data_IF_412049407961
#
_entry.id   IF_412049407961
#
_cell.length_a   1.000
_cell.length_b   1.000
_cell.length_c   1.000
_cell.angle_alpha   90.00
_cell.angle_beta   90.00
_cell.angle_gamma   90.00
#
_symmetry.space_group_name_H-M   'P 1'
#
loop_
_entity.id
_entity.type
_entity.pdbx_description
1 polymer ?
#
# COMPACT_ATOMS: atom_id res chain seq x y z
N UNK A 1 35.64 46.65 -61.32
CA UNK A 1 35.22 47.70 -60.47
C UNK A 1 34.34 47.88 -59.50
N UNK A 2 34.46 47.97 -57.99
CA UNK A 2 34.86 48.33 -57.09
C UNK A 2 34.34 47.54 -55.77
N UNK A 3 35.23 47.88 -54.62
CA UNK A 3 34.81 46.92 -53.49
C UNK A 3 33.98 47.81 -52.77
N UNK A 4 33.15 47.13 -51.83
CA UNK A 4 32.53 47.69 -50.56
C UNK A 4 32.45 46.78 -49.78
N UNK A 5 32.76 46.09 -48.49
CA UNK A 5 33.17 47.25 -47.05
C UNK A 5 31.87 47.25 -46.44
N UNK A 6 31.87 46.69 -45.12
CA UNK A 6 31.10 46.34 -44.03
C UNK A 6 31.41 47.66 -43.01
N UNK A 7 30.05 48.23 -42.55
CA UNK A 7 29.45 49.01 -41.24
C UNK A 7 28.63 48.64 -40.66
N UNK A 8 28.23 47.76 -39.66
CA UNK A 8 28.21 47.84 -38.02
C UNK A 8 27.20 48.32 -37.41
N UNK A 9 26.89 48.15 -36.74
CA UNK A 9 25.33 47.45 -35.96
C UNK A 9 25.43 49.10 -34.91
N UNK A 10 23.72 48.84 -34.93
CA UNK A 10 23.09 50.16 -33.73
C UNK A 10 22.15 49.48 -32.87
N UNK A 11 21.68 48.34 -31.83
CA UNK A 11 20.94 48.04 -31.41
C UNK A 11 20.12 49.00 -30.54
N UNK A 12 18.79 49.74 -30.10
CA UNK A 12 18.63 50.39 -29.42
C UNK A 12 18.16 49.38 -28.12
N UNK A 13 18.68 49.25 -26.99
CA UNK A 13 18.37 49.02 -26.12
C UNK A 13 16.76 49.84 -25.49
N UNK A 14 15.79 49.22 -25.51
CA UNK A 14 14.67 49.72 -24.69
C UNK A 14 14.76 48.78 -23.43
N UNK A 15 15.26 49.62 -22.37
CA UNK A 15 15.13 49.78 -21.04
C UNK A 15 13.72 49.59 -20.47
N UNK A 16 12.63 48.24 -20.65
CA UNK A 16 11.47 47.80 -19.86
C UNK A 16 11.86 47.59 -18.48
N UNK A 17 11.47 48.62 -17.55
CA UNK A 17 12.09 48.51 -16.43
C UNK A 17 10.46 47.50 -15.95
N UNK A 18 10.44 45.87 -15.82
CA UNK A 18 9.89 45.19 -15.28
C UNK A 18 10.22 44.99 -13.26
N UNK A 19 8.90 45.40 -12.83
CA UNK A 19 9.06 45.64 -10.95
C UNK A 19 9.51 44.23 -10.66
N UNK A 20 10.00 44.32 -9.82
CA UNK A 20 10.33 43.31 -8.71
C UNK A 20 9.02 43.03 -7.74
N UNK A 21 8.01 42.26 -8.67
CA UNK A 21 7.14 41.23 -7.85
C UNK A 21 7.60 40.09 -7.76
N UNK A 22 7.73 39.91 -6.27
CA UNK A 22 8.10 38.76 -5.59
C UNK A 22 7.00 37.69 -5.86
N UNK A 23 6.33 37.42 -6.71
CA UNK A 23 5.34 36.26 -7.10
C UNK A 23 5.33 35.12 -5.97
N UNK A 24 4.62 35.94 -4.67
CA UNK A 24 4.15 35.02 -4.02
C UNK A 24 3.11 33.90 -4.27
N UNK A 25 3.80 32.67 -4.47
CA UNK A 25 2.90 31.39 -4.50
C UNK A 25 2.20 31.79 -3.74
N UNK A 26 1.11 31.17 -3.42
CA UNK A 26 0.39 31.01 -2.09
C UNK A 26 -0.37 31.07 -1.28
N UNK A 27 -1.39 32.48 -2.06
CA UNK A 27 -2.43 33.08 -0.68
C UNK A 27 -3.30 33.24 -1.78
N UNK A 28 -4.64 32.36 -1.78
CA UNK A 28 -5.90 32.96 -2.35
C UNK A 28 -6.87 33.65 -1.21
N UNK A 29 -7.05 35.09 -1.70
CA UNK A 29 -7.33 35.87 -0.35
C UNK A 29 -6.92 35.68 0.79
N UNK A 30 -5.55 35.77 0.65
CA UNK A 30 -4.91 35.84 2.18
C UNK A 30 -4.93 34.83 3.14
N UNK A 31 -5.08 33.31 2.60
CA UNK A 31 -5.20 31.82 2.98
C UNK A 31 -3.98 31.03 2.01
N UNK A 32 -3.72 30.57 2.74
CA UNK A 32 -2.73 29.45 2.62
C UNK A 32 -3.21 28.00 2.42
N UNK A 33 -3.37 27.81 1.44
CA UNK A 33 -3.80 26.44 0.67
C UNK A 33 -3.54 25.42 1.30
N UNK A 34 -4.06 24.14 1.89
CA UNK A 34 -3.31 22.82 1.73
C UNK A 34 -3.04 22.09 0.37
N UNK A 35 -2.18 21.79 0.34
CA UNK A 35 -1.10 20.49 -0.35
C UNK A 35 -0.56 19.74 0.44
N UNK A 36 -1.37 18.42 -0.32
CA UNK A 36 -0.25 17.58 0.56
C UNK A 36 -0.02 15.87 -0.80
N UNK A 37 0.84 15.49 -0.59
CA UNK A 37 1.71 14.72 -1.30
C UNK A 37 1.55 13.20 -1.12
N UNK A 38 2.04 11.93 -1.20
CA UNK A 38 2.21 10.57 -0.73
C UNK A 38 3.06 9.82 -0.95
N UNK A 39 4.19 9.42 0.02
CA UNK A 39 5.31 8.72 -0.30
C UNK A 39 4.76 7.34 -0.84
N UNK A 40 4.70 7.21 -2.54
CA UNK A 40 3.87 6.07 -3.04
C UNK A 40 5.73 5.37 -4.21
N UNK A 41 5.77 4.41 -4.07
CA UNK A 41 6.52 3.57 -5.06
C UNK A 41 6.37 2.08 -5.59
N UNK A 42 7.07 1.84 -6.15
CA UNK A 42 6.17 0.72 -7.40
C UNK A 42 6.85 -0.50 -6.96
N UNK A 43 5.80 -1.78 -6.63
CA UNK A 43 6.03 -2.83 -7.22
C UNK A 43 5.22 -3.98 -5.84
N UNK A 44 4.11 -3.57 -5.80
CA UNK A 44 2.75 -4.64 -5.20
C UNK A 44 1.59 -4.18 -5.18
N UNK A 45 1.03 -5.13 -4.83
CA UNK A 45 -0.55 -5.18 -5.83
C UNK A 45 -1.03 -3.46 -4.89
N UNK A 46 -0.89 -3.17 -4.12
CA UNK A 46 -1.74 -1.28 -4.35
C UNK A 46 -0.27 -0.56 -3.91
N UNK A 47 0.58 -0.25 -5.05
CA UNK A 47 1.61 0.56 -4.97
C UNK A 47 2.37 1.57 -5.75
N UNK A 48 0.71 1.60 -6.78
CA UNK A 48 1.19 2.14 -7.40
C UNK A 48 0.06 3.51 -7.37
N UNK A 49 -0.07 4.71 -8.45
CA UNK A 49 -0.66 5.84 -8.10
C UNK A 49 -2.44 5.32 -8.45
N UNK A 50 -2.12 4.52 -9.64
CA UNK A 50 -3.82 3.76 -9.79
C UNK A 50 -4.32 2.82 -8.62
N UNK A 51 -3.82 1.89 -8.05
CA UNK A 51 -3.77 1.11 -6.99
C UNK A 51 -4.60 2.30 -5.51
N UNK A 52 -3.72 3.39 -5.30
CA UNK A 52 -4.36 4.19 -4.87
C UNK A 52 -5.22 5.04 -5.06
N UNK A 53 -5.97 5.34 -6.14
CA UNK A 53 -6.87 6.14 -6.98
C UNK A 53 -8.19 5.08 -6.86
N UNK A 54 -8.05 3.15 -7.59
CA UNK A 54 -9.00 2.98 -7.58
C UNK A 54 -9.76 2.67 -6.07
N UNK A 55 -9.08 2.13 -4.96
CA UNK A 55 -9.38 1.93 -3.77
C UNK A 55 -9.50 3.34 -3.16
N UNK A 56 -9.08 4.31 -3.30
CA UNK A 56 -9.28 5.64 -2.37
C UNK A 56 -8.45 5.76 -1.09
N UNK A 57 -8.21 6.67 -0.71
CA UNK A 57 -7.64 7.54 0.35
C UNK A 57 -8.70 7.81 1.51
N UNK A 58 -8.79 7.76 2.64
CA UNK A 58 -9.34 9.19 3.38
C UNK A 58 -8.57 9.86 4.09
N UNK A 59 -8.85 11.03 4.26
CA UNK A 59 -7.72 12.05 4.94
C UNK A 59 -8.84 12.61 6.19
N UNK A 60 -7.82 12.86 7.12
CA UNK A 60 -8.51 13.49 8.27
C UNK A 60 -7.38 14.67 8.69
N UNK A 61 -7.62 16.00 8.63
CA UNK A 61 -7.04 17.06 9.13
C UNK A 61 -7.20 17.15 10.42
N UNK A 62 -6.75 17.35 11.17
CA UNK A 62 -7.20 17.90 12.70
C UNK A 62 -6.43 19.29 13.34
N UNK A 63 -7.26 20.12 13.88
CA UNK A 63 -6.48 21.02 14.12
C UNK A 63 -5.38 21.17 15.86
N UNK A 64 -4.23 21.38 15.88
CA UNK A 64 -3.91 21.97 16.94
C UNK A 64 -2.77 22.83 17.64
N UNK A 65 -2.29 23.32 18.49
CA UNK A 65 -2.18 24.43 18.95
C UNK A 65 -1.06 24.51 19.46
N UNK A 66 0.77 25.27 19.30
CA UNK A 66 1.68 25.01 19.44
C UNK A 66 2.53 23.33 19.39
N UNK A 67 1.82 22.47 18.80
CA UNK A 67 2.44 21.48 18.76
C UNK A 67 2.94 20.94 17.33
N UNK A 68 4.24 20.63 17.45
CA UNK A 68 5.43 20.85 16.11
C UNK A 68 4.94 19.39 15.87
N UNK A 69 5.16 18.70 16.52
CA UNK A 69 6.00 17.01 16.43
C UNK A 69 4.43 16.24 15.54
N UNK A 70 4.85 15.35 14.69
CA UNK A 70 4.14 14.61 14.06
C UNK A 70 2.99 13.32 14.68
N UNK A 71 2.97 13.82 15.96
CA UNK A 71 2.80 12.49 16.88
C UNK A 71 0.86 12.26 16.96
N UNK A 72 0.35 11.07 17.35
CA UNK A 72 -0.85 10.55 17.80
C UNK A 72 -1.39 12.19 17.83
N UNK A 73 -2.83 12.26 17.88
CA UNK A 73 -3.58 13.53 18.08
C UNK A 73 -3.82 13.07 19.73
N UNK A 74 -3.99 13.47 20.78
CA UNK A 74 -3.90 14.02 22.18
C UNK A 74 -5.65 14.51 22.36
N UNK A 75 -6.00 14.89 21.35
CA UNK A 75 -7.53 15.73 21.64
C UNK A 75 -8.49 15.50 19.97
N UNK A 76 -9.11 14.48 19.84
CA UNK A 76 -9.81 14.30 18.76
C UNK A 76 -11.07 15.29 18.59
N UNK A 77 -11.65 16.29 19.90
CA UNK A 77 -12.44 17.27 19.87
C UNK A 77 -12.27 18.64 18.90
N UNK A 78 -10.96 18.70 19.03
CA UNK A 78 -10.24 19.89 18.17
C UNK A 78 -11.16 20.17 16.72
N UNK A 79 -11.20 21.23 16.14
CA UNK A 79 -11.67 21.36 15.05
C UNK A 79 -11.04 20.98 13.83
N UNK A 80 -12.01 19.85 12.92
CA UNK A 80 -11.61 19.08 12.08
C UNK A 80 -11.84 20.30 10.75
N UNK A 81 -10.50 20.57 9.84
CA UNK A 81 -10.59 20.82 8.47
C UNK A 81 -10.00 20.10 7.18
N UNK A 82 -10.06 18.55 7.31
CA UNK A 82 -10.38 17.62 6.83
C UNK A 82 -10.86 16.20 7.38
N UNK A 83 -12.52 16.37 6.78
CA UNK A 83 -13.05 15.06 7.68
C UNK A 83 -13.46 14.11 6.62
N UNK A 84 -12.79 12.94 6.73
CA UNK A 84 -12.66 11.69 6.11
C UNK A 84 -12.55 11.97 4.60
N UNK A 85 -11.67 13.07 4.37
CA UNK A 85 -11.93 13.65 2.73
C UNK A 85 -10.91 12.80 1.98
N UNK A 86 -12.20 12.22 0.71
CA UNK A 86 -11.49 11.35 -0.36
C UNK A 86 -11.06 11.81 -1.27
N UNK A 87 -9.58 11.81 -1.67
CA UNK A 87 -9.36 12.67 -3.22
C UNK A 87 -10.15 12.53 -3.88
N UNK A 88 -10.05 13.91 -5.10
CA UNK A 88 -10.09 13.84 -6.28
C UNK A 88 -9.36 12.54 -7.59
N UNK A 89 -8.10 12.95 -6.82
CA UNK A 89 -7.12 11.69 -7.54
C UNK A 89 -5.88 11.75 -6.78
N UNK A 90 -4.77 10.91 -6.50
CA UNK A 90 -3.16 10.95 -6.57
C UNK A 90 -2.51 10.95 -8.07
N UNK A 91 -1.48 12.19 -8.28
CA UNK A 91 -0.80 12.27 -9.60
C UNK A 91 0.28 11.31 -9.59
N UNK A 92 0.82 11.44 -10.76
CA UNK A 92 1.63 10.40 -11.10
C UNK A 92 3.78 10.94 -10.36
N UNK A 93 3.37 12.34 -10.03
CA UNK A 93 4.28 13.21 -9.22
C UNK A 93 4.51 12.85 -7.22
N UNK A 94 3.21 11.88 -7.83
CA UNK A 94 2.68 11.75 -6.26
C UNK A 94 1.93 12.73 -5.48
N UNK A 95 1.58 14.17 -6.11
CA UNK A 95 0.32 15.05 -5.15
C UNK A 95 -0.90 14.81 -5.06
N UNK A 96 -1.40 14.98 -4.37
CA UNK A 96 -2.64 14.76 -3.87
C UNK A 96 -3.46 15.77 -4.16
N UNK A 97 -4.49 15.43 -4.67
CA UNK A 97 -5.58 16.54 -5.94
C UNK A 97 -6.83 16.50 -4.46
N UNK A 98 -6.98 17.80 -3.75
CA UNK A 98 -8.19 17.37 -3.07
C UNK A 98 -9.33 17.94 -3.83
N UNK A 99 -10.91 17.48 -3.23
CA UNK A 99 -12.10 17.89 -4.23
C UNK A 99 -12.03 19.11 -4.21
N UNK A 100 -11.77 19.77 -3.26
CA UNK A 100 -11.84 21.16 -2.81
C UNK A 100 -10.50 22.32 -2.03
N UNK A 101 -9.88 23.29 -2.31
CA UNK A 101 -9.52 23.97 -1.21
C UNK A 101 -9.80 24.08 -0.08
N UNK A 102 -8.92 23.61 0.67
CA UNK A 102 -9.13 23.48 2.32
C UNK A 102 -7.82 24.75 2.73
N UNK A 103 -7.88 25.10 3.83
CA UNK A 103 -6.49 26.23 4.31
C UNK A 103 -6.08 26.02 5.33
N UNK A 104 -5.05 26.41 5.58
CA UNK A 104 -4.32 26.44 7.16
C UNK A 104 -4.70 27.51 8.17
N UNK A 105 -5.31 27.43 9.14
CA UNK A 105 -5.16 28.76 9.86
C UNK A 105 -4.44 29.39 9.89
N UNK A 106 -4.72 30.46 10.39
CA UNK A 106 -4.19 32.24 10.05
C UNK A 106 -2.98 32.59 10.94
N UNK A 107 -3.34 31.86 12.61
CA UNK A 107 -2.16 31.82 12.99
C UNK A 107 -1.18 30.86 13.18
N UNK A 108 0.25 31.03 13.24
CA UNK A 108 1.22 30.99 13.13
C UNK A 108 1.63 29.56 14.14
N UNK A 109 1.36 29.61 14.92
CA UNK A 109 1.30 28.71 16.02
C UNK A 109 0.18 27.36 16.36
N UNK A 110 -0.73 27.88 15.16
CA UNK A 110 -1.69 26.54 14.42
C UNK A 110 -1.15 25.99 14.08
N UNK A 111 -1.30 24.63 14.21
CA UNK A 111 -1.00 23.50 12.86
C UNK A 111 -2.54 22.66 12.63
N UNK A 112 -1.86 21.77 11.44
CA UNK A 112 -2.44 20.83 11.23
C UNK A 112 -2.03 19.71 10.82
N UNK A 113 -2.71 18.46 11.91
CA UNK A 113 -1.94 16.85 11.93
C UNK A 113 -2.58 16.37 10.77
N UNK A 114 -2.45 15.72 9.86
CA UNK A 114 -2.88 14.68 8.77
C UNK A 114 -2.65 13.56 9.16
N UNK A 115 -3.78 12.49 8.62
CA UNK A 115 -3.86 11.18 9.04
C UNK A 115 -4.62 10.83 8.03
N UNK A 116 -4.11 9.78 7.25
CA UNK A 116 -4.75 8.99 6.21
C UNK A 116 -4.42 7.31 6.15
N UNK A 117 -5.44 6.49 5.70
CA UNK A 117 -6.15 5.11 5.23
C UNK A 117 -6.51 5.20 4.14
N UNK A 118 -6.04 3.87 3.92
CA UNK A 118 -6.77 2.96 2.73
C UNK A 118 -6.58 1.45 3.33
N UNK A 119 -7.76 0.82 2.30
CA UNK A 119 -8.63 2.11 1.09
C UNK A 119 -9.32 2.90 1.93
N UNK A 120 -9.91 3.76 1.11
CA UNK A 120 -11.42 4.46 1.62
C UNK A 120 -12.56 4.28 1.63
N UNK A 121 -12.64 3.81 3.03
CA UNK A 121 -13.82 3.91 3.05
C UNK A 121 -15.00 4.77 4.04
N UNK A 122 -16.27 4.83 3.33
CA UNK A 122 -17.26 6.05 3.96
C UNK A 122 -18.31 5.66 5.40
N UNK A 123 -18.17 6.78 6.33
CA UNK A 123 -18.65 6.63 7.95
C UNK A 123 -19.82 5.79 7.54
N UNK A 124 -19.74 5.14 8.55
CA UNK A 124 -20.84 4.08 8.59
C UNK A 124 -21.04 3.30 9.94
N UNK A 125 -21.34 2.15 10.36
CA UNK A 125 -22.07 1.20 11.52
C UNK A 125 -22.12 -0.01 11.05
N UNK A 126 -21.97 -0.39 9.37
CA UNK A 126 -22.09 -2.09 9.22
C UNK A 126 -21.90 -2.10 7.95
N UNK A 127 -21.77 -3.03 7.67
CA UNK A 127 -20.72 -3.67 6.38
C UNK A 127 -19.99 -4.04 5.89
N UNK A 128 -19.10 -4.52 4.86
CA UNK A 128 -17.86 -5.31 5.02
C UNK A 128 -15.98 -4.21 4.88
N UNK A 129 -16.93 -3.26 4.82
CA UNK A 129 -15.73 -2.05 5.18
C UNK A 129 -16.68 -0.62 5.41
N UNK A 130 -16.08 -0.03 6.68
CA UNK A 130 -16.91 0.89 6.87
C UNK A 130 -15.87 1.44 7.67
N UNK A 131 -15.93 3.64 8.13
CA UNK A 131 -15.47 4.09 8.82
C UNK A 131 -16.51 4.58 10.19
N UNK A 132 -16.04 3.63 11.60
CA UNK A 132 -16.54 4.24 12.25
C UNK A 132 -15.87 5.27 13.12
N UNK A 133 -16.46 6.75 13.38
CA UNK A 133 -16.84 7.82 13.85
C UNK A 133 -16.75 8.22 15.42
N UNK A 134 -16.11 8.65 16.16
CA UNK A 134 -16.39 8.87 17.65
C UNK A 134 -15.85 11.00 17.54
N UNK A 135 -16.40 11.21 18.50
CA UNK A 135 -16.44 12.73 18.90
C UNK A 135 -15.22 12.82 19.83
N UNK A 136 -14.69 11.71 20.41
CA UNK A 136 -13.63 11.87 21.46
C UNK A 136 -12.52 10.86 21.45
N UNK A 137 -12.28 9.89 19.98
CA UNK A 137 -11.37 9.14 19.80
C UNK A 137 -11.01 9.31 17.89
N UNK A 138 -9.41 8.32 17.66
CA UNK A 138 -9.68 8.45 16.44
C UNK A 138 -10.67 7.29 15.54
N UNK A 139 -10.98 7.74 14.52
CA UNK A 139 -11.92 7.06 13.94
C UNK A 139 -11.19 5.17 13.65
N UNK A 140 -12.53 4.77 13.93
CA UNK A 140 -11.81 3.07 13.44
C UNK A 140 -12.59 2.47 12.40
N UNK A 141 -11.51 1.93 11.22
CA UNK A 141 -12.09 1.39 10.01
C UNK A 141 -12.03 -0.30 10.54
N UNK A 142 -13.02 -0.30 9.86
CA UNK A 142 -13.81 -1.80 10.22
C UNK A 142 -13.61 -1.97 8.67
N UNK A 143 -12.96 -4.00 8.46
CA UNK A 143 -12.75 -4.31 7.47
C UNK A 143 -13.31 -5.91 7.36
N UNK A 144 -12.95 -6.26 6.33
CA UNK A 144 -13.23 -7.48 5.31
C UNK A 144 -12.29 -7.58 4.53
N UNK A 145 -11.14 -8.58 4.37
CA UNK A 145 -10.37 -9.53 3.44
C UNK A 145 -10.73 -10.49 2.76
N UNK A 146 -10.98 -10.28 1.53
CA UNK A 146 -10.88 -11.40 0.61
C UNK A 146 -9.56 -11.58 0.43
N UNK A 147 -8.22 -11.20 1.19
CA UNK A 147 -7.45 -11.52 0.61
C UNK A 147 -6.05 -10.35 -0.99
N UNK A 148 -7.14 -9.59 -0.94
CA UNK A 148 -6.68 -8.25 -2.24
C UNK A 148 -6.23 -7.49 -1.75
N UNK A 149 -7.12 -7.02 -0.53
CA UNK A 149 -6.83 -5.92 0.29
C UNK A 149 -5.73 -5.17 0.95
N UNK A 150 -5.31 -4.48 0.50
CA UNK A 150 -3.98 -3.73 1.36
C UNK A 150 -4.33 -2.63 2.36
N UNK A 151 -4.46 -3.28 3.17
CA UNK A 151 -4.43 -1.92 4.69
C UNK A 151 -3.21 -1.04 4.54
N UNK A 152 -3.04 0.21 4.64
CA UNK A 152 -1.98 1.11 4.75
C UNK A 152 -2.66 2.27 5.65
N UNK A 153 -1.73 2.67 6.58
CA UNK A 153 -2.00 3.67 7.33
C UNK A 153 -0.70 4.70 6.89
N UNK A 154 -0.77 6.19 6.83
CA UNK A 154 0.10 6.64 6.57
C UNK A 154 0.62 7.12 8.34
N UNK A 155 1.90 7.45 8.18
CA UNK A 155 2.69 7.88 9.56
C UNK A 155 1.60 9.59 9.36
N UNK A 156 1.23 10.14 11.08
CA UNK A 156 1.12 11.51 10.68
C UNK A 156 1.98 12.19 10.25
N UNK A 157 1.32 13.31 9.68
CA UNK A 157 1.91 14.43 8.72
C UNK A 157 1.83 16.00 9.83
N UNK A 158 2.71 16.91 9.62
CA UNK A 158 2.07 17.91 10.01
C UNK A 158 2.30 19.24 8.87
N UNK A 159 1.64 20.08 9.33
CA UNK A 159 1.77 21.60 8.57
C UNK A 159 1.15 22.34 9.40
N UNK A 160 1.46 24.02 8.94
CA UNK A 160 0.97 25.39 8.79
C UNK A 160 0.60 26.18 7.98
N UNK A 161 0.11 27.06 8.01
CA UNK A 161 0.10 28.50 7.42
C UNK A 161 1.68 28.99 6.54
N UNK A 162 2.78 28.64 6.91
CA UNK A 162 4.24 28.80 6.68
C UNK A 162 4.83 27.42 5.59
N UNK A 163 3.81 26.44 5.62
CA UNK A 163 4.26 25.48 4.87
C UNK A 163 4.85 25.65 3.88
N UNK A 164 5.66 25.34 3.22
CA UNK A 164 6.30 25.24 1.96
C UNK A 164 6.60 24.24 1.07
N UNK A 165 6.98 23.13 2.41
CA UNK A 165 6.91 22.21 1.26
C UNK A 165 5.69 21.19 1.72
N UNK A 166 4.46 20.59 0.47
CA UNK A 166 3.86 19.47 0.91
C UNK A 166 3.81 18.86 1.97
N UNK A 167 3.16 18.57 3.14
CA UNK A 167 3.46 17.55 4.14
C UNK A 167 3.19 15.88 3.25
N UNK A 168 3.94 15.02 3.14
CA UNK A 168 3.85 13.71 2.86
C UNK A 168 3.09 13.03 3.54
N UNK A 169 2.12 12.59 3.46
CA UNK A 169 1.64 10.98 3.88
C UNK A 169 2.31 9.58 3.61
N UNK A 170 2.81 9.19 4.14
CA UNK A 170 4.07 7.72 4.15
C UNK A 170 3.30 7.05 4.38
N UNK A 171 2.81 5.99 3.44
CA UNK A 171 1.44 4.99 3.56
C UNK A 171 2.85 3.60 4.21
N UNK A 172 2.26 3.09 5.48
CA UNK A 172 2.64 2.11 5.63
C UNK A 172 1.76 0.75 5.66
N UNK A 173 2.25 -0.68 5.01
CA UNK A 173 1.45 -1.91 4.94
C UNK A 173 1.36 -2.17 6.62
N UNK A 174 -0.14 -2.41 6.41
CA UNK A 174 -0.64 -2.30 8.17
C UNK A 174 -1.02 -4.51 8.26
N UNK A 175 -0.60 -5.13 6.98
CA UNK A 175 -0.75 -6.70 6.79
C UNK A 175 0.07 -6.99 6.97
N UNK A 176 0.24 -8.82 6.52
CA UNK A 176 1.57 -9.53 6.14
C UNK A 176 0.73 -10.12 4.43
N UNK A 177 1.89 -10.24 3.90
CA UNK A 177 1.77 -10.90 2.78
C UNK A 177 2.25 -12.17 2.51
N UNK A 178 1.39 -12.65 1.37
CA UNK A 178 2.42 -14.19 0.69
C UNK A 178 2.04 -14.59 -0.57
N UNK A 179 2.90 -14.76 -0.83
CA UNK A 179 2.65 -14.99 -2.59
C UNK A 179 3.29 -16.83 -2.56
N UNK A 180 2.69 -17.12 -3.43
CA UNK A 180 3.25 -18.55 -3.70
C UNK A 180 3.83 -18.91 -5.18
N UNK A 181 4.60 -19.90 -5.09
CA UNK A 181 5.27 -20.35 -6.52
C UNK A 181 5.42 -21.79 -5.88
N UNK A 182 5.62 -22.66 -6.99
CA UNK A 182 5.44 -23.79 -7.00
C UNK A 182 6.90 -24.68 -7.82
N UNK A 183 7.66 -25.25 -7.24
CA UNK A 183 8.57 -26.39 -8.53
C UNK A 183 8.18 -27.87 -8.02
N UNK A 184 9.08 -28.86 -9.12
CA UNK A 184 8.96 -29.85 -8.83
C UNK A 184 10.24 -30.42 -8.27
N UNK A 185 9.79 -31.80 -7.30
CA UNK A 185 11.01 -31.93 -6.12
C UNK A 185 11.45 -33.32 -7.18
N UNK A 186 12.82 -33.53 -7.09
CA UNK A 186 13.75 -34.12 -8.04
C UNK A 186 13.49 -35.28 -7.98
N UNK A 187 12.95 -36.03 -7.26
CA UNK A 187 12.54 -37.39 -7.24
C UNK A 187 11.28 -37.58 -7.95
N UNK A 188 10.80 -36.80 -8.25
CA UNK A 188 9.52 -36.81 -9.05
C UNK A 188 9.20 -37.52 -10.99
N UNK A 189 10.85 -37.52 -11.13
CA UNK A 189 11.39 -37.53 -12.92
C UNK A 189 11.25 -38.75 -13.17
N UNK A 190 10.98 -39.97 -11.87
CA UNK A 190 10.70 -41.86 -11.96
C UNK A 190 9.19 -41.81 -12.17
N UNK A 191 8.30 -41.13 -11.91
CA UNK A 191 6.95 -41.14 -11.51
C UNK A 191 5.93 -40.72 -12.84
N UNK A 192 5.33 -41.95 -13.31
CA UNK A 192 4.58 -41.65 -14.34
C UNK A 192 3.35 -41.09 -14.25
N UNK A 193 2.65 -41.09 -14.79
CA UNK A 193 0.81 -40.36 -14.96
C UNK A 193 1.22 -38.48 -13.97
N UNK A 194 2.45 -38.12 -13.37
CA UNK A 194 2.45 -36.91 -12.94
C UNK A 194 2.95 -35.85 -14.17
N UNK A 195 2.85 -35.88 -15.65
CA UNK A 195 3.71 -35.46 -16.38
C UNK A 195 2.82 -33.88 -16.79
N UNK A 196 1.56 -33.54 -16.23
CA UNK A 196 0.99 -32.93 -16.19
C UNK A 196 0.19 -32.70 -14.62
N UNK A 197 0.66 -32.58 -14.01
CA UNK A 197 0.38 -31.97 -12.71
C UNK A 197 0.29 -30.62 -12.56
N UNK A 198 -1.26 -30.19 -11.85
CA UNK A 198 -1.69 -28.91 -12.18
C UNK A 198 -2.54 -28.21 -11.02
N UNK A 199 -1.94 -27.33 -10.26
CA UNK A 199 -2.50 -26.61 -9.33
C UNK A 199 -4.24 -26.16 -9.56
N UNK A 200 -4.95 -26.93 -9.20
CA UNK A 200 -6.40 -25.96 -9.47
C UNK A 200 -7.03 -25.15 -8.41
N UNK A 201 -6.38 -25.48 -7.01
CA UNK A 201 -6.92 -24.30 -6.03
C UNK A 201 -5.74 -24.21 -4.52
N UNK A 202 -5.73 -23.21 -3.98
CA UNK A 202 -5.04 -22.93 -2.95
C UNK A 202 -5.95 -22.09 -1.74
N UNK A 203 -5.79 -22.39 -0.79
CA UNK A 203 -7.31 -22.02 0.53
C UNK A 203 -6.17 -22.01 1.86
N UNK A 204 -6.29 -20.66 2.45
CA UNK A 204 -6.03 -21.16 3.64
C UNK A 204 -7.25 -21.76 4.71
N UNK A 205 -6.62 -22.94 5.32
CA UNK A 205 -8.12 -23.11 6.09
C UNK A 205 -9.03 -22.41 7.04
N UNK A 206 -7.79 -21.78 7.70
CA UNK A 206 -8.91 -20.92 8.70
C UNK A 206 -7.75 -19.29 8.77
N UNK A 207 -8.48 -18.34 8.22
CA UNK A 207 -7.77 -17.36 8.30
C UNK A 207 -8.40 -16.03 9.20
N UNK A 208 -8.10 -15.12 9.66
CA UNK A 208 -8.93 -13.89 9.89
C UNK A 208 -8.98 -13.03 9.07
N UNK A 209 -9.81 -12.79 8.68
CA UNK A 209 -10.71 -11.67 7.51
C UNK A 209 -11.18 -11.06 7.97
N UNK A 210 -12.05 -10.73 9.08
CA UNK A 210 -12.55 -9.22 9.43
C UNK A 210 -11.97 -9.04 10.67
N UNK A 211 -11.85 -7.24 10.83
CA UNK A 211 -11.27 -6.99 11.79
C UNK A 211 -11.45 -5.18 11.70
N UNK A 212 -10.45 -4.45 12.68
CA UNK A 212 -10.70 -3.29 12.56
C UNK A 212 -9.33 -2.79 12.40
N UNK A 213 -9.12 -1.36 12.46
CA UNK A 213 -7.46 0.06 12.49
C UNK A 213 -7.95 0.86 12.69
N UNK A 214 -7.37 1.44 13.86
CA UNK A 214 -7.20 2.60 14.28
C UNK A 214 -6.44 3.40 13.39
N UNK A 215 -7.33 4.65 12.93
CA UNK A 215 -6.41 4.98 11.50
C UNK A 215 -5.43 6.23 12.46
N UNK A 216 -5.22 6.32 13.69
CA UNK A 216 -4.29 7.16 14.07
C UNK A 216 -3.15 6.81 14.30
N UNK A 217 -2.95 5.43 14.17
CA UNK A 217 -1.22 4.60 14.58
C UNK A 217 -1.33 3.48 13.64
N UNK A 218 -2.44 3.06 12.97
CA UNK A 218 -2.70 2.32 11.95
C UNK A 218 -2.19 0.75 12.60
N UNK A 219 -2.59 0.51 13.85
CA UNK A 219 -3.01 -0.57 14.80
C UNK A 219 -4.20 -1.37 14.15
N UNK A 220 -3.88 -2.42 13.72
CA UNK A 220 -4.88 -3.65 13.34
C UNK A 220 -5.16 -4.57 14.56
N UNK A 221 -6.65 -4.74 15.05
CA UNK A 221 -7.15 -5.44 15.86
C UNK A 221 -8.56 -5.70 15.83
N UNK A 222 -9.22 -5.98 17.09
CA UNK A 222 -10.52 -7.17 16.72
C UNK A 222 -11.26 -8.04 15.46
N UNK A 223 -9.98 -8.76 15.36
CA UNK A 223 -10.25 -9.72 14.48
C UNK A 223 -11.31 -11.02 14.91
N UNK A 224 -12.06 -11.39 13.95
CA UNK A 224 -13.53 -12.10 14.40
C UNK A 224 -13.22 -13.36 14.38
N UNK A 225 -13.88 -14.19 14.28
CA UNK A 225 -13.42 -16.02 14.33
C UNK A 225 -12.83 -16.17 12.83
N UNK A 226 -12.06 -16.39 12.58
CA UNK A 226 -11.61 -16.88 11.70
C UNK A 226 -12.31 -18.16 10.62
N UNK A 227 -12.37 -17.74 9.10
CA UNK A 227 -12.96 -18.89 8.30
C UNK A 227 -11.79 -19.00 7.15
N UNK A 228 -12.52 -20.07 6.47
CA UNK A 228 -11.43 -20.20 5.02
C UNK A 228 -11.47 -19.12 3.80
N UNK A 229 -9.92 -19.13 4.08
CA UNK A 229 -9.91 -17.77 2.84
C UNK A 229 -8.90 -18.42 1.27
N UNK A 230 -9.58 -18.28 0.36
CA UNK A 230 -9.39 -19.07 -1.03
C UNK A 230 -8.12 -17.64 -1.45
N UNK A 231 -7.01 -18.56 -1.58
CA UNK A 231 -5.83 -17.84 -1.81
C UNK A 231 -5.76 -17.75 -3.48
N UNK A 232 -5.80 -18.72 -3.75
CA UNK A 232 -6.26 -19.16 -5.38
C UNK A 232 -6.92 -20.47 -5.41
N UNK A 233 -7.91 -19.96 -6.74
CA UNK A 233 -8.77 -20.96 -7.41
C UNK A 233 -9.00 -20.65 -9.08
N UNK A 234 -9.05 -21.63 -10.17
CA UNK A 234 -8.85 -22.28 -11.32
C UNK A 234 -10.04 -20.84 -11.95
N UNK A 235 -11.14 -21.37 -11.33
CA UNK A 235 -12.33 -20.32 -12.06
C UNK A 235 -12.15 -18.86 -11.37
N UNK A 236 -11.56 -18.52 -10.34
CA UNK A 236 -11.28 -17.01 -10.23
C UNK A 236 -10.08 -16.29 -10.91
N UNK A 237 -8.93 -17.43 -10.91
CA UNK A 237 -7.74 -16.80 -11.57
C UNK A 237 -7.43 -17.28 -13.28
N UNK A 238 -8.74 -17.53 -13.57
CA UNK A 238 -8.62 -18.10 -15.02
C UNK A 238 -7.82 -18.98 -15.83
N UNK A 239 -7.27 -20.07 -14.79
CA UNK A 239 -7.30 -21.79 -15.35
C UNK A 239 -6.00 -22.12 -14.13
N UNK A 240 -6.12 -22.86 -14.73
CA UNK A 240 -5.11 -24.25 -13.78
C UNK A 240 -3.38 -23.83 -13.80
N UNK A 241 -2.53 -23.71 -12.87
CA UNK A 241 -1.14 -23.76 -12.83
C UNK A 241 -0.09 -25.00 -13.12
N UNK A 242 0.22 -25.04 -14.37
CA UNK A 242 0.95 -26.50 -14.47
C UNK A 242 2.34 -26.45 -13.76
N UNK A 243 2.39 -27.68 -12.67
CA UNK A 243 3.95 -27.36 -11.94
C UNK A 243 5.02 -27.71 -13.30
N UNK A 244 5.99 -27.19 -12.86
CA UNK A 244 7.31 -26.97 -14.23
C UNK A 244 7.46 -28.73 -14.10
N UNK A 245 8.51 -28.80 -15.03
CA UNK A 245 8.15 -30.22 -15.22
C UNK A 245 9.91 -30.42 -14.82
N UNK A 246 10.74 -29.50 -14.65
CA UNK A 246 11.98 -29.15 -14.16
C UNK A 246 11.96 -28.88 -13.04
N UNK A 247 12.81 -29.12 -12.08
CA UNK A 247 13.31 -28.95 -10.73
C UNK A 247 14.06 -27.16 -10.86
N UNK A 248 14.51 -26.82 -12.00
CA UNK A 248 14.84 -25.59 -12.26
C UNK A 248 14.48 -24.36 -12.31
N UNK A 249 13.04 -24.97 -12.47
CA UNK A 249 12.19 -23.90 -12.93
C UNK A 249 10.76 -23.38 -12.05
N UNK A 250 10.18 -22.52 -11.47
CA UNK A 250 9.09 -22.37 -10.55
C UNK A 250 7.82 -21.40 -11.49
N UNK A 251 6.81 -22.09 -11.11
CA UNK A 251 5.67 -21.19 -11.58
C UNK A 251 5.39 -20.55 -10.45
N UNK A 252 4.44 -19.11 -10.45
CA UNK A 252 3.97 -18.49 -9.81
C UNK A 252 2.59 -18.81 -9.14
N UNK A 253 1.85 -18.75 -8.84
CA UNK A 253 0.68 -19.66 -8.51
C UNK A 253 -0.62 -18.27 -7.91
N UNK A 254 -1.28 -18.06 -8.53
CA UNK A 254 -2.78 -16.29 -8.54
C UNK A 254 -1.48 -15.11 -8.42
N UNK A 255 -1.97 -14.65 -7.52
CA UNK A 255 -1.69 -13.19 -6.89
C UNK A 255 -1.45 -13.44 -5.72
N UNK A 256 -0.60 -11.98 -5.08
CA UNK A 256 -0.40 -11.99 -3.59
C UNK A 256 -1.80 -11.85 -2.49
N UNK A 257 -1.42 -12.51 -1.33
CA UNK A 257 -2.78 -12.27 -0.63
C UNK A 257 -1.92 -11.66 0.35
N UNK A 258 -3.18 -11.03 0.66
CA UNK A 258 -2.73 -9.75 2.56
C UNK A 258 -3.43 -10.70 3.19
N UNK A 259 -2.79 -11.01 4.86
CA UNK A 259 -2.81 -11.52 5.56
C UNK A 259 -2.77 -11.21 7.25
N UNK A 260 -3.99 -11.39 7.72
CA UNK A 260 -3.84 -10.68 9.64
C UNK A 260 -1.94 -10.92 9.59
N UNK A 261 -0.90 -10.48 10.32
CA UNK A 261 0.38 -10.41 10.67
C UNK A 261 -0.01 -10.82 12.10
N UNK A 262 1.50 -11.21 12.96
CA UNK A 262 1.67 -11.51 14.30
C UNK A 262 1.03 -13.21 14.29
N UNK A 263 0.87 -13.90 13.27
CA UNK A 263 0.68 -15.44 13.33
C UNK A 263 1.75 -16.33 13.66
N UNK A 264 2.02 -17.49 13.70
CA UNK A 264 3.20 -18.51 13.95
C UNK A 264 3.07 -19.55 13.11
N UNK A 265 2.16 -19.44 12.44
CA UNK A 265 1.80 -20.30 10.81
C UNK A 265 0.60 -20.16 10.64
N UNK A 266 0.41 -20.61 9.14
CA UNK A 266 -0.92 -20.64 8.49
C UNK A 266 -1.06 -22.26 8.14
N UNK A 267 -2.36 -22.76 8.12
CA UNK A 267 -2.64 -24.06 7.34
C UNK A 267 -3.52 -23.75 6.09
N UNK A 268 -2.68 -24.60 4.64
CA UNK A 268 -3.28 -24.60 3.21
C UNK A 268 -3.90 -25.75 3.02
N UNK A 269 -5.22 -25.86 2.46
CA UNK A 269 -5.49 -26.52 1.49
C UNK A 269 -5.14 -26.51 -0.24
N UNK A 270 -4.57 -27.91 -0.47
CA UNK A 270 -3.58 -27.37 -1.55
C UNK A 270 -4.21 -28.55 -2.55
N UNK A 271 -5.11 -28.14 -3.53
CA UNK A 271 -6.04 -29.34 -4.48
C UNK A 271 -5.10 -29.16 -6.01
N UNK A 272 -5.28 -30.12 -6.72
CA UNK A 272 -4.11 -30.40 -7.83
C UNK A 272 -5.26 -30.98 -8.44
N UNK A 273 -5.18 -31.31 -9.91
CA UNK A 273 -5.41 -32.23 -10.99
C UNK A 273 -5.68 -33.70 -10.38
N UNK A 274 -4.97 -34.26 -9.26
CA UNK A 274 -5.24 -35.69 -8.75
C UNK A 274 -5.66 -35.16 -7.68
N UNK A 275 -5.58 -34.74 -6.42
CA UNK A 275 -5.65 -34.67 -5.50
C UNK A 275 -5.94 -33.88 -4.36
N UNK A 276 -6.08 -33.91 -3.82
CA UNK A 276 -5.97 -32.22 -2.19
C UNK A 276 -5.33 -33.07 -1.04
N UNK A 277 -4.62 -32.34 -0.95
CA UNK A 277 -3.61 -31.99 0.45
C UNK A 277 -4.28 -31.51 1.45
N UNK A 278 -4.41 -31.65 2.41
CA UNK A 278 -5.21 -30.34 3.35
C UNK A 278 -3.75 -30.07 4.82
N UNK A 279 -4.40 -29.51 5.56
CA UNK A 279 -3.29 -28.83 6.61
C UNK A 279 -2.25 -28.59 6.18
N UNK A 280 -1.81 -28.35 4.96
CA UNK A 280 -0.41 -28.00 4.53
C UNK A 280 0.00 -27.01 5.40
N UNK A 281 1.08 -27.01 6.22
CA UNK A 281 1.43 -25.99 7.44
C UNK A 281 2.90 -24.51 6.78
N UNK A 282 2.20 -23.95 6.31
CA UNK A 282 2.92 -22.84 6.10
C UNK A 282 3.82 -22.22 7.41
N UNK A 283 4.99 -22.04 7.72
CA UNK A 283 5.96 -21.09 8.76
C UNK A 283 6.68 -20.19 8.10
N UNK A 284 6.74 -19.35 9.01
CA UNK A 284 7.57 -17.94 8.55
C UNK A 284 9.51 -18.65 8.22
N UNK A 285 9.91 -17.92 7.50
CA UNK A 285 11.18 -18.26 7.26
C UNK A 285 12.39 -16.71 7.50
N UNK A 286 13.50 -16.70 7.59
CA UNK A 286 14.50 -15.89 7.80
C UNK A 286 14.40 -15.46 8.91
N UNK A 287 14.32 -16.31 9.85
CA UNK A 287 14.67 -16.20 11.49
C UNK A 287 13.59 -15.79 12.48
N UNK A 288 12.36 -14.97 11.00
CA UNK A 288 11.01 -14.97 12.27
C UNK A 288 10.42 -15.61 12.91
N UNK A 289 9.88 -15.88 13.67
CA UNK A 289 8.98 -16.49 14.69
C UNK A 289 7.33 -16.54 14.60
N UNK A 290 7.09 -15.64 13.62
CA UNK A 290 5.15 -15.24 13.19
C UNK A 290 5.63 -14.15 12.13
N UNK A 291 4.61 -13.78 11.00
CA UNK A 291 4.49 -13.50 9.92
C UNK A 291 4.28 -12.00 10.16
N UNK A 292 5.25 -11.23 9.97
CA UNK A 292 5.48 -9.59 10.50
C UNK A 292 4.87 -8.85 9.64
N UNK A 293 3.96 -7.66 10.04
CA UNK A 293 3.29 -6.86 9.46
C UNK A 293 4.37 -6.19 8.43
N UNK A 294 3.88 -5.28 7.22
CA UNK A 294 4.95 -5.22 6.43
C UNK A 294 6.09 -6.12 5.58
N UNK A 295 5.70 -7.33 5.68
CA UNK A 295 6.78 -8.42 5.07
C UNK A 295 6.14 -9.03 3.92
N UNK A 296 6.63 -9.52 3.07
CA UNK A 296 6.57 -10.21 2.26
C UNK A 296 6.37 -11.52 2.40
N UNK A 297 6.06 -12.94 2.12
CA UNK A 297 6.56 -14.02 2.19
C UNK A 297 6.29 -14.95 1.55
N UNK A 298 7.71 -15.33 0.32
CA UNK A 298 7.14 -15.91 -1.26
C UNK A 298 7.13 -17.60 -0.42
N UNK A 299 6.33 -18.49 -0.39
CA UNK A 299 5.81 -19.56 -0.40
C UNK A 299 6.43 -20.65 -1.33
N UNK A 300 6.97 -21.30 -1.30
CA UNK A 300 7.59 -22.47 -2.55
C UNK A 300 6.91 -23.75 -1.84
N UNK A 301 5.83 -24.01 -3.01
CA UNK A 301 4.93 -25.65 -2.78
C UNK A 301 6.18 -26.13 -3.53
N UNK A 302 6.48 -27.52 -3.04
CA UNK A 302 7.62 -28.18 -3.58
C UNK A 302 7.11 -29.89 -3.69
N UNK A 303 6.34 -30.25 -4.77
CA UNK A 303 5.91 -31.79 -4.79
C UNK A 303 7.09 -32.69 -4.82
N UNK A 304 6.48 -33.73 -3.94
CA UNK A 304 7.55 -34.86 -4.27
C UNK A 304 6.01 -35.92 -4.14
N UNK A 305 5.12 -36.49 -4.86
CA UNK A 305 4.20 -37.92 -4.95
C UNK A 305 5.23 -38.98 -5.02
N UNK A 306 6.11 -39.19 -5.32
CA UNK A 306 6.91 -40.31 -5.62
C UNK A 306 6.89 -40.70 -3.54
N UNK A 307 7.35 -40.30 -2.77
CA UNK A 307 7.12 -40.42 -1.50
C UNK A 307 5.93 -40.97 -0.92
N UNK A 308 5.90 -42.29 -0.29
CA UNK A 308 4.84 -43.29 0.05
C UNK A 308 4.34 -42.49 1.20
N UNK A 309 4.99 -41.85 2.14
CA UNK A 309 4.10 -40.92 3.06
C UNK A 309 3.43 -39.41 2.66
N UNK A 310 2.23 -39.30 2.96
CA UNK A 310 1.66 -38.61 2.25
C UNK A 310 2.12 -36.75 2.72
N UNK A 311 2.57 -37.02 4.19
CA UNK A 311 2.99 -35.40 4.70
C UNK A 311 4.73 -35.30 4.08
N UNK A 312 5.11 -36.01 3.21
CA UNK A 312 6.57 -35.88 2.52
C UNK A 312 5.86 -35.20 1.33
N UNK A 313 5.02 -35.47 0.64
CA UNK A 313 4.36 -34.72 -0.75
C UNK A 313 4.13 -33.69 -0.83
N UNK A 314 4.37 -32.59 -0.28
CA UNK A 314 4.07 -31.76 -0.62
C UNK A 314 5.48 -31.00 0.90
N UNK A 315 6.38 -30.41 0.07
CA UNK A 315 7.19 -29.73 1.47
C UNK A 315 7.45 -28.16 0.89
N UNK A 316 7.15 -27.71 2.17
CA UNK A 316 7.48 -25.96 1.77
C UNK A 316 8.46 -25.47 2.46
N UNK A 317 9.10 -24.01 1.78
CA UNK A 317 9.75 -23.32 1.79
C UNK A 317 9.63 -21.92 2.06
N UNK A 318 9.54 -21.04 2.72
CA UNK A 318 9.07 -20.09 2.81
C UNK A 318 10.54 -18.78 2.43
N UNK A 319 10.62 -18.01 2.01
CA UNK A 319 11.93 -17.01 1.93
C UNK A 319 11.24 -15.71 1.87
N UNK A 320 12.08 -14.71 2.98
CA UNK A 320 10.95 -13.36 3.56
C UNK A 320 11.83 -12.18 3.10
N UNK A 321 11.00 -10.92 2.41
CA UNK A 321 11.34 -9.68 2.20
C UNK A 321 10.90 -8.90 2.73
N UNK A 322 11.47 -7.41 3.11
CA UNK A 322 10.57 -6.88 3.91
C UNK A 322 9.49 -5.91 2.35
N UNK A 323 8.48 -5.53 3.05
CA UNK A 323 7.57 -5.06 2.49
C UNK A 323 7.86 -3.17 1.85
N UNK A 324 8.47 -3.11 1.60
CA UNK A 324 9.30 -1.96 1.26
C UNK A 324 8.57 -1.29 0.23
N UNK A 325 7.72 -0.38 0.88
CA UNK A 325 7.69 0.99 0.18
C UNK A 325 8.90 1.47 -0.68
N UNK A 326 9.33 1.07 -1.28
CA UNK A 326 10.69 1.11 -2.09
C UNK A 326 11.11 2.83 -1.76
N UNK A 327 12.21 2.59 -1.31
CA UNK A 327 13.79 3.99 -2.22
C UNK A 327 13.31 5.42 -2.01
N UNK A 328 13.55 6.58 -1.22
CA UNK A 328 13.04 7.77 -1.46
C UNK A 328 13.39 8.56 -2.88
N UNK A 329 13.02 8.77 -3.37
CA UNK A 329 13.03 10.03 -4.48
C UNK A 329 12.68 11.34 -4.15
N UNK A 330 13.65 12.61 -3.78
CA UNK A 330 13.34 13.94 -3.55
C UNK A 330 13.32 14.36 -4.52
N UNK A 331 12.11 15.45 -5.44
CA UNK A 331 12.53 16.13 -6.26
C UNK A 331 12.15 17.86 -6.02
N UNK A 332 13.37 18.20 -6.19
CA UNK A 332 13.24 20.20 -5.74
C UNK A 332 12.66 20.43 -7.05
N UNK A 333 11.68 21.29 -7.25
CA UNK A 333 11.02 22.66 -8.04
C UNK A 333 12.17 23.56 -8.35
N UNK A 334 12.94 23.82 -9.44
CA UNK A 334 13.26 24.71 -9.78
C UNK A 334 13.03 25.60 -11.34
N UNK A 335 11.70 26.24 -11.62
CA UNK A 335 11.64 26.65 -13.00
C UNK A 335 12.70 27.34 -13.17
N UNK A 336 13.61 26.63 -14.81
CA UNK A 336 14.33 27.19 -15.25
C UNK A 336 13.85 28.56 -16.00
N UNK A 337 14.67 29.22 -16.41
CA UNK A 337 14.32 30.62 -16.99
C UNK A 337 14.35 30.03 -18.37
#
# INVERSE_FOLDING_TARGET
MKKTWYVAALAVIVLAGCSNENETTGLDNGKTPILLGTGVSTKAPVNTVTGLNDAGIGIFGITTTNTTAATPIADWTAAVILDNVKPASVKEDNGIVLPIPYYYPAQKTDYVKFMAFHPYAATGTSGDNYLEVSTAAAPVFHFTLTGQEDLMCAVPAIGNNETTTPPNLDFAHKLTQITFKVIKHADMASVSGTENLQITGIQFASANTTGSMNIEDGLVSGWATPAALVAFNEAVHGGKVTIPASTAEAAKVGVPVMLQPGQSEFLLNVSTSAKTFTDVKVIPAGGDSEFKVGKSYEVTLTFNLASADPAKQIQLTASVQPWITGGTGSGSVTDKP
#
